data_IF_314820502554
#
_entry.id   IF_314820502554
#
_cell.length_a   1.000
_cell.length_b   1.000
_cell.length_c   1.000
_cell.angle_alpha   90.00
_cell.angle_beta   90.00
_cell.angle_gamma   90.00
#
_symmetry.space_group_name_H-M   'P 1'
#
loop_
_entity.id
_entity.type
_entity.pdbx_description
1 polymer ?
#
# COMPACT_ATOMS: atom_id res chain seq x y z
N UNK A 1 49.32 24.60 -15.66
CA UNK A 1 49.18 23.55 -15.14
C UNK A 1 48.04 23.33 -13.76
N UNK A 2 46.98 22.84 -14.32
CA UNK A 2 46.28 22.54 -13.17
C UNK A 2 46.07 21.82 -12.31
N UNK A 3 46.09 21.90 -10.83
CA UNK A 3 46.35 20.63 -9.82
C UNK A 3 45.15 19.34 -9.89
N UNK A 4 45.86 18.28 -10.47
CA UNK A 4 44.77 17.02 -10.76
C UNK A 4 44.19 16.76 -9.36
N UNK A 5 42.34 17.30 -9.64
CA UNK A 5 42.03 17.08 -8.30
C UNK A 5 41.44 15.76 -8.11
N UNK A 6 41.76 15.46 -6.33
CA UNK A 6 41.79 13.72 -6.14
C UNK A 6 40.24 13.56 -5.86
N UNK A 7 40.43 12.40 -6.51
CA UNK A 7 39.00 11.55 -7.03
C UNK A 7 38.20 10.82 -5.44
N UNK A 8 39.41 10.57 -4.38
CA UNK A 8 38.99 10.04 -3.29
C UNK A 8 40.11 9.71 -2.24
N UNK A 9 39.89 9.74 -1.26
CA UNK A 9 40.91 10.22 0.04
C UNK A 9 40.28 8.58 0.90
N UNK A 10 41.67 7.68 0.90
CA UNK A 10 40.92 6.79 1.33
C UNK A 10 40.53 6.52 2.80
N UNK A 11 40.10 5.43 3.74
CA UNK A 11 39.34 5.64 5.00
C UNK A 11 40.25 5.30 6.22
N UNK A 12 40.25 6.61 7.33
CA UNK A 12 41.05 6.45 8.33
C UNK A 12 40.50 6.53 9.29
N UNK A 13 40.89 5.62 10.10
CA UNK A 13 40.16 5.56 11.73
C UNK A 13 40.46 6.91 12.71
N UNK A 14 39.36 8.17 12.99
CA UNK A 14 38.99 8.49 13.99
C UNK A 14 38.67 8.06 15.54
N UNK A 15 40.04 7.69 16.17
CA UNK A 15 39.12 7.52 17.54
C UNK A 15 39.12 8.25 18.72
N UNK A 16 39.13 9.51 18.28
CA UNK A 16 39.16 10.49 19.35
C UNK A 16 40.40 10.52 20.60
N UNK A 17 41.27 10.79 19.80
CA UNK A 17 42.28 10.69 20.96
C UNK A 17 42.45 9.62 21.98
N UNK A 18 41.68 8.33 21.76
CA UNK A 18 42.00 7.25 22.35
C UNK A 18 40.61 7.28 23.53
N UNK A 19 39.55 8.35 23.16
CA UNK A 19 38.84 8.31 24.38
C UNK A 19 37.52 7.34 24.07
N UNK A 20 37.46 6.48 25.41
CA UNK A 20 36.55 5.78 25.11
C UNK A 20 35.21 5.83 25.10
N UNK A 21 34.68 7.06 26.08
CA UNK A 21 33.61 7.79 26.44
C UNK A 21 33.16 8.41 24.69
N UNK A 22 34.21 8.70 23.95
CA UNK A 22 33.75 8.78 22.66
C UNK A 22 33.43 7.73 22.11
N UNK A 23 32.65 8.42 20.50
CA UNK A 23 32.23 7.31 19.93
C UNK A 23 33.12 7.73 18.42
N UNK A 24 33.94 6.37 18.11
CA UNK A 24 35.16 6.13 17.25
C UNK A 24 34.63 5.99 15.45
N UNK A 25 34.95 6.59 14.53
CA UNK A 25 34.25 6.34 13.65
C UNK A 25 35.68 6.58 12.57
N UNK A 26 35.56 5.46 11.26
CA UNK A 26 36.14 5.56 10.20
C UNK A 26 35.55 6.54 9.31
N UNK A 27 36.75 7.32 8.69
CA UNK A 27 36.44 8.56 7.52
C UNK A 27 37.07 8.15 6.38
N UNK A 28 35.90 8.39 5.14
CA UNK A 28 36.57 8.39 3.57
C UNK A 28 36.15 9.53 3.31
N UNK A 29 36.55 10.12 2.18
CA UNK A 29 36.44 11.20 1.05
C UNK A 29 36.18 10.34 -0.36
N UNK A 30 34.86 10.88 -1.01
CA UNK A 30 35.11 10.38 -2.13
C UNK A 30 34.38 11.56 -3.20
N UNK A 31 34.78 12.00 -4.77
CA UNK A 31 34.54 13.24 -5.54
C UNK A 31 33.35 12.76 -5.98
N UNK A 32 32.01 13.33 -5.85
CA UNK A 32 30.92 13.32 -6.45
C UNK A 32 31.33 14.12 -8.29
N UNK A 33 30.69 12.89 -8.80
CA UNK A 33 31.27 13.44 -10.51
C UNK A 33 29.77 14.72 -10.98
N UNK A 34 29.22 14.62 -10.54
CA UNK A 34 27.70 15.52 -10.55
C UNK A 34 27.96 16.77 -10.41
N UNK A 35 28.68 16.95 -9.24
CA UNK A 35 28.80 18.59 -8.64
C UNK A 35 30.11 18.39 -8.24
N UNK A 36 31.10 18.00 -8.73
CA UNK A 36 32.38 18.43 -8.48
C UNK A 36 33.40 18.42 -7.06
N UNK A 37 32.16 18.11 -6.25
CA UNK A 37 32.72 18.47 -4.99
C UNK A 37 33.10 17.42 -3.81
N UNK A 38 34.10 17.18 -3.01
CA UNK A 38 35.28 15.82 -2.54
C UNK A 38 33.85 15.48 -1.37
N UNK A 39 32.85 14.71 -1.16
CA UNK A 39 32.23 14.73 0.04
C UNK A 39 32.99 13.52 1.64
N UNK A 40 32.62 14.07 2.26
CA UNK A 40 32.87 13.03 3.28
C UNK A 40 31.96 12.14 3.97
N UNK A 41 32.43 10.90 4.17
CA UNK A 41 31.63 9.66 5.01
C UNK A 41 32.37 9.21 5.96
N UNK A 42 31.43 9.14 6.96
CA UNK A 42 32.17 8.45 8.58
C UNK A 42 31.03 7.37 8.71
N UNK A 43 31.83 6.38 9.31
CA UNK A 43 31.13 4.98 9.96
C UNK A 43 31.27 5.16 11.35
N UNK A 44 30.28 4.63 11.88
CA UNK A 44 29.95 4.80 13.24
C UNK A 44 29.38 3.67 13.72
N UNK A 45 29.18 2.46 12.86
CA UNK A 45 28.89 1.29 13.24
C UNK A 45 29.39 0.29 13.96
N UNK A 46 28.89 -0.24 14.98
CA UNK A 46 29.77 -1.73 15.47
C UNK A 46 30.85 -0.85 16.65
N UNK A 47 31.18 0.33 16.89
CA UNK A 47 31.91 0.64 17.93
C UNK A 47 31.26 1.00 19.13
N UNK A 48 30.40 1.09 19.36
CA UNK A 48 29.44 0.84 20.91
C UNK A 48 29.33 0.09 21.76
N UNK A 49 29.35 -1.07 21.36
CA UNK A 49 29.28 -2.25 22.23
C UNK A 49 30.26 -2.83 22.40
N UNK A 50 31.44 -2.49 21.68
CA UNK A 50 32.73 -2.69 21.77
C UNK A 50 33.90 -2.15 23.45
N UNK A 51 33.65 -2.71 24.54
CA UNK A 51 34.29 -2.06 25.71
C UNK A 51 35.56 -1.94 25.89
N UNK A 52 36.97 -2.70 24.97
CA UNK A 52 38.26 -2.28 24.93
C UNK A 52 38.72 -1.36 23.24
N UNK A 53 40.02 -0.75 23.40
CA UNK A 53 40.47 -0.19 22.78
C UNK A 53 41.09 -1.26 21.62
N UNK A 54 41.66 -2.36 21.96
CA UNK A 54 42.09 -3.09 21.11
C UNK A 54 40.80 -3.61 20.23
N UNK A 55 39.52 -3.97 20.88
CA UNK A 55 38.63 -4.56 19.68
C UNK A 55 37.91 -3.67 18.86
N UNK A 56 38.25 -1.82 19.04
CA UNK A 56 37.74 -0.88 18.37
C UNK A 56 39.48 -0.68 17.56
N UNK A 57 40.03 -1.02 17.68
CA UNK A 57 41.04 -0.76 16.51
C UNK A 57 40.86 -1.95 15.16
N UNK A 58 40.82 -3.36 15.82
CA UNK A 58 40.49 -4.53 15.04
C UNK A 58 39.10 -4.32 14.00
N UNK A 59 37.90 -3.99 14.85
CA UNK A 59 36.74 -3.16 14.07
C UNK A 59 37.16 -2.27 13.05
N UNK A 60 37.73 -1.27 13.57
CA UNK A 60 38.05 -0.40 12.62
C UNK A 60 39.09 -0.59 11.42
N UNK A 61 39.67 -1.57 11.71
CA UNK A 61 41.08 -2.31 10.94
C UNK A 61 40.32 -3.31 9.66
N UNK A 62 39.23 -3.48 9.60
CA UNK A 62 37.76 -4.45 9.22
C UNK A 62 37.38 -3.75 7.98
N UNK A 63 36.91 -2.12 8.78
CA UNK A 63 36.06 -1.28 8.00
C UNK A 63 36.87 -0.29 6.83
N UNK A 64 37.86 -0.43 7.41
CA UNK A 64 39.55 0.05 6.56
C UNK A 64 39.70 -0.69 5.16
N UNK A 65 39.54 -1.94 5.84
CA UNK A 65 40.33 -2.86 4.42
C UNK A 65 38.94 -2.98 3.72
N UNK A 66 38.47 -3.17 3.75
CA UNK A 66 36.64 -3.63 3.02
C UNK A 66 36.38 -2.18 2.63
N UNK A 67 36.32 -0.90 2.47
CA UNK A 67 36.17 0.18 1.84
C UNK A 67 37.32 0.50 1.21
N UNK A 68 38.53 -0.04 1.78
CA UNK A 68 39.66 0.17 0.43
C UNK A 68 39.46 0.02 -0.32
N UNK A 69 39.31 -1.95 -0.18
CA UNK A 69 38.88 -2.90 -1.88
C UNK A 69 38.29 -2.34 -2.61
N UNK A 70 36.89 -2.19 -1.81
CA UNK A 70 35.71 -1.30 -2.56
C UNK A 70 36.01 -0.38 -3.50
N UNK A 71 36.37 0.82 -3.17
CA UNK A 71 37.47 2.10 -3.95
C UNK A 71 37.77 1.87 -4.71
N UNK A 72 39.26 1.14 -4.87
CA UNK A 72 40.25 0.15 -5.39
C UNK A 72 39.53 -0.30 -6.23
N UNK A 73 38.69 -1.08 -6.42
CA UNK A 73 38.02 -2.22 -7.78
C UNK A 73 36.76 -1.72 -8.48
N UNK A 74 36.86 0.04 -7.96
CA UNK A 74 35.85 1.20 -8.96
C UNK A 74 34.63 1.71 -8.58
N UNK A 75 34.09 0.87 -7.44
CA UNK A 75 33.00 1.38 -6.62
C UNK A 75 33.26 2.75 -6.30
N UNK A 76 32.09 3.23 -6.30
CA UNK A 76 32.11 4.77 -5.87
C UNK A 76 30.88 4.68 -4.62
N UNK A 77 30.77 5.35 -3.44
CA UNK A 77 29.69 5.49 -3.02
C UNK A 77 27.89 6.23 -3.10
N UNK A 78 28.74 6.54 -3.98
CA UNK A 78 27.23 7.04 -5.01
C UNK A 78 26.35 6.44 -6.26
N UNK A 79 27.21 4.69 -6.14
CA UNK A 79 26.31 3.69 -6.50
C UNK A 79 25.43 2.78 -5.98
N UNK A 80 24.05 2.73 -6.86
CA UNK A 80 23.19 2.31 -6.27
C UNK A 80 23.43 0.63 -6.50
N UNK A 81 23.93 -0.20 -7.19
CA UNK A 81 24.20 -1.54 -7.05
C UNK A 81 25.08 -2.75 -6.50
N UNK A 82 25.82 -1.72 -5.21
CA UNK A 82 26.55 -2.88 -4.98
C UNK A 82 27.12 -2.85 -3.26
N UNK A 83 26.12 -3.16 -2.55
CA UNK A 83 26.08 -2.74 -1.53
C UNK A 83 25.90 -3.89 -0.19
N UNK A 84 26.62 -5.27 -0.48
CA UNK A 84 25.82 -6.11 0.25
C UNK A 84 26.77 -5.72 1.03
N UNK A 85 27.05 -4.58 2.26
CA UNK A 85 27.70 -5.25 3.58
C UNK A 85 27.26 -4.08 4.28
N UNK A 86 26.91 -4.49 5.60
CA UNK A 86 25.63 -3.85 6.37
C UNK A 86 24.78 -2.91 6.28
N UNK A 87 23.36 -3.27 5.77
CA UNK A 87 22.59 -2.86 5.48
C UNK A 87 22.45 -1.28 6.03
N UNK A 88 22.91 -0.87 7.04
CA UNK A 88 23.04 0.44 7.56
C UNK A 88 23.73 1.48 6.95
N UNK A 89 25.18 1.00 6.59
CA UNK A 89 25.98 2.44 5.83
C UNK A 89 25.25 2.72 4.63
N UNK A 90 24.96 1.75 3.93
CA UNK A 90 24.03 1.80 2.08
C UNK A 90 23.19 2.75 1.97
N UNK A 91 22.40 2.55 3.75
CA UNK A 91 21.37 3.56 3.82
C UNK A 91 21.36 4.75 4.25
N UNK A 92 22.30 5.07 4.94
CA UNK A 92 22.42 6.72 5.14
C UNK A 92 23.14 7.19 4.19
N UNK A 93 23.53 6.37 3.51
CA UNK A 93 24.51 6.98 1.93
C UNK A 93 23.30 7.61 1.23
N UNK A 94 22.17 6.68 0.65
CA UNK A 94 21.39 6.91 -0.06
C UNK A 94 20.46 8.13 0.52
N UNK A 95 20.03 7.85 1.73
CA UNK A 95 19.04 8.89 2.50
C UNK A 95 19.68 10.28 2.10
N UNK A 96 21.27 10.45 2.20
CA UNK A 96 21.45 11.99 2.05
C UNK A 96 21.46 12.11 0.87
N UNK A 97 22.05 11.40 -0.29
CA UNK A 97 22.34 11.54 -1.82
C UNK A 97 20.74 12.00 -2.50
N UNK A 98 19.76 11.04 -1.64
CA UNK A 98 18.29 11.35 -3.07
C UNK A 98 17.66 12.43 -1.57
N UNK A 99 17.74 12.72 -0.52
CA UNK A 99 17.35 13.43 0.23
C UNK A 99 15.59 12.62 0.86
N UNK A 100 15.98 11.30 1.05
CA UNK A 100 15.65 10.31 1.88
C UNK A 100 15.52 10.33 3.05
N UNK A 101 14.23 10.26 4.45
CA UNK A 101 14.95 10.65 5.77
C UNK A 101 15.67 9.35 6.14
N UNK A 102 16.41 9.44 7.00
CA UNK A 102 16.87 8.25 7.73
C UNK A 102 16.02 7.18 7.85
N UNK A 103 16.85 5.70 7.51
CA UNK A 103 15.93 4.67 7.93
C UNK A 103 15.59 5.12 9.61
N UNK A 104 14.37 4.79 9.24
CA UNK A 104 13.77 5.00 10.80
C UNK A 104 13.82 3.20 10.95
N UNK A 105 14.18 2.91 12.45
CA UNK A 105 14.04 1.65 12.94
C UNK A 105 12.68 0.69 12.80
N UNK A 106 12.11 1.28 11.44
CA UNK A 106 10.48 0.86 11.68
C UNK A 106 10.38 0.16 10.11
N UNK A 107 10.02 -1.72 10.36
CA UNK A 107 9.77 -2.72 9.63
C UNK A 107 8.28 -1.82 8.60
N UNK A 108 7.94 -2.56 7.67
CA UNK A 108 6.78 -2.63 6.70
C UNK A 108 5.34 -2.47 7.66
N UNK A 109 5.58 -3.25 8.64
CA UNK A 109 4.30 -2.88 9.44
C UNK A 109 3.74 -1.58 10.25
N UNK A 110 4.61 -1.04 10.31
CA UNK A 110 4.72 0.36 11.17
C UNK A 110 3.89 1.26 9.82
N UNK A 111 4.66 1.13 8.48
CA UNK A 111 4.20 1.93 7.07
C UNK A 111 2.69 1.34 6.88
N UNK A 112 2.53 0.05 7.11
CA UNK A 112 0.83 -0.35 6.43
C UNK A 112 0.45 0.67 7.77
N UNK A 113 0.56 0.35 8.62
CA UNK A 113 -0.17 1.29 9.83
C UNK A 113 -0.51 2.91 9.86
N UNK A 114 0.87 3.15 9.58
CA UNK A 114 0.59 4.65 9.27
C UNK A 114 -0.06 5.31 7.92
N UNK A 115 -0.46 4.38 6.80
CA UNK A 115 -0.77 4.62 6.16
C UNK A 115 -2.44 4.14 5.95
N UNK A 116 -2.74 3.57 6.72
CA UNK A 116 -3.94 3.22 7.30
C UNK A 116 -4.55 4.39 7.75
N UNK A 117 -4.15 4.73 9.35
CA UNK A 117 -4.35 6.11 10.05
C UNK A 117 -4.51 7.24 8.73
N UNK A 118 -3.79 7.41 7.76
CA UNK A 118 -3.64 8.83 6.93
C UNK A 118 -5.16 8.67 6.10
N UNK A 119 -5.27 7.35 5.72
CA UNK A 119 -6.56 7.07 4.80
C UNK A 119 -7.87 6.88 5.48
N UNK A 120 -8.24 6.45 6.88
CA UNK A 120 -9.42 6.61 7.67
C UNK A 120 -10.29 7.38 7.36
N UNK A 121 -9.66 8.86 7.54
CA UNK A 121 -10.57 10.13 7.62
C UNK A 121 -10.99 10.67 6.30
N UNK A 122 -10.36 9.83 5.31
CA UNK A 122 -10.55 10.60 3.93
C UNK A 122 -10.89 9.79 2.63
N UNK A 123 -11.22 8.29 3.20
CA UNK A 123 -12.13 7.27 2.28
C UNK A 123 -13.12 6.76 3.17
N UNK A 124 -13.75 6.31 2.08
CA UNK A 124 -15.49 5.42 2.27
C UNK A 124 -14.93 4.31 3.49
N UNK A 125 -15.69 4.16 4.39
CA UNK A 125 -15.51 2.69 5.13
C UNK A 125 -15.30 1.71 4.28
N UNK A 126 -15.98 1.16 3.51
CA UNK A 126 -15.71 0.10 2.18
C UNK A 126 -14.53 0.27 2.27
N UNK A 127 -13.91 1.31 1.55
CA UNK A 127 -12.91 1.10 0.74
C UNK A 127 -11.63 0.81 1.61
N UNK A 128 -11.70 1.75 3.22
CA UNK A 128 -11.31 1.49 3.86
C UNK A 128 -10.74 -0.04 4.81
N UNK A 129 -12.04 -0.64 4.72
CA UNK A 129 -11.77 -2.20 4.73
C UNK A 129 -11.19 -3.14 4.05
N UNK A 130 -10.92 -2.63 2.65
CA UNK A 130 -10.52 -3.04 1.41
C UNK A 130 -9.23 -2.91 1.65
N UNK A 131 -8.43 -1.57 2.06
CA UNK A 131 -6.76 -1.25 1.90
C UNK A 131 -6.72 -2.20 3.08
N UNK A 132 -7.52 -2.68 4.61
CA UNK A 132 -6.84 -3.36 5.26
C UNK A 132 -6.78 -4.97 5.35
N UNK A 133 -7.63 -5.12 4.42
CA UNK A 133 -8.13 -7.01 4.41
C UNK A 133 -6.84 -6.88 3.62
N UNK A 134 -6.82 -6.40 2.66
CA UNK A 134 -5.49 -6.69 1.70
C UNK A 134 -4.06 -6.51 2.01
N UNK A 135 -3.76 -5.40 2.91
CA UNK A 135 -2.39 -5.52 3.47
C UNK A 135 -2.50 -6.18 4.29
N UNK A 136 -3.38 -6.73 5.08
CA UNK A 136 -2.76 -7.19 6.30
C UNK A 136 -3.14 -8.85 5.51
N UNK A 137 -3.32 -9.53 4.49
CA UNK A 137 -3.10 -10.81 3.89
C UNK A 137 -1.86 -10.59 3.29
N UNK A 138 -1.35 -9.45 2.49
CA UNK A 138 -0.07 -9.47 2.18
C UNK A 138 1.47 -9.60 3.49
N UNK A 139 0.95 -8.37 4.44
CA UNK A 139 2.04 -8.76 5.79
C UNK A 139 1.35 -10.36 6.04
N UNK A 140 0.63 -10.94 6.18
CA UNK A 140 0.77 -12.44 6.57
C UNK A 140 1.42 -13.14 5.57
N UNK A 141 1.44 -13.04 4.42
CA UNK A 141 1.76 -13.53 3.80
C UNK A 141 3.88 -13.64 4.41
N UNK A 142 3.95 -12.38 4.51
CA UNK A 142 5.54 -11.87 4.80
C UNK A 142 5.57 -12.80 5.81
N UNK A 143 5.12 -12.92 7.03
CA UNK A 143 4.88 -13.16 8.11
C UNK A 143 5.46 -14.65 8.08
N UNK A 144 4.51 -15.87 7.15
CA UNK A 144 4.97 -16.65 6.55
C UNK A 144 6.00 -17.11 6.24
N UNK A 145 6.58 -16.74 5.74
CA UNK A 145 8.12 -16.35 4.78
C UNK A 145 9.18 -16.07 5.67
N UNK A 146 8.79 -15.89 6.99
CA UNK A 146 9.80 -15.37 8.22
C UNK A 146 10.42 -14.05 7.85
N UNK A 147 9.56 -13.21 6.91
CA UNK A 147 10.04 -11.81 6.89
C UNK A 147 8.97 -10.97 7.80
N UNK A 148 8.94 -11.00 9.12
CA UNK A 148 7.73 -10.42 10.21
C UNK A 148 8.31 -9.12 10.04
N UNK A 149 9.71 -8.72 10.12
CA UNK A 149 10.30 -7.28 10.64
C UNK A 149 11.12 -6.88 9.45
N UNK A 150 10.55 -7.41 8.12
CA UNK A 150 11.15 -6.35 6.59
C UNK A 150 10.56 -5.05 6.79
N UNK A 151 11.70 -4.56 6.02
CA UNK A 151 11.71 -3.48 5.65
C UNK A 151 11.00 -3.12 4.53
N UNK A 152 10.47 -1.61 4.65
CA UNK A 152 9.88 -1.02 2.94
C UNK A 152 10.59 -1.43 1.82
N UNK A 153 12.45 -1.28 1.74
CA UNK A 153 13.18 -0.79 0.71
C UNK A 153 13.36 -2.20 0.48
N UNK A 154 13.46 -2.99 1.54
CA UNK A 154 13.83 -4.52 1.46
C UNK A 154 12.82 -5.60 0.60
N UNK A 155 11.69 -5.13 0.09
CA UNK A 155 10.77 -5.69 -0.16
C UNK A 155 10.93 -5.03 -2.55
N UNK A 156 11.62 -6.41 -2.91
CA UNK A 156 11.37 -6.25 -4.42
C UNK A 156 10.64 -7.18 -4.80
N UNK A 157 10.53 -6.57 -6.93
CA UNK A 157 9.93 -7.07 -7.34
C UNK A 157 9.34 -8.25 -7.33
N UNK A 158 10.81 -8.92 -7.33
CA UNK A 158 10.26 -10.37 -7.39
C UNK A 158 9.84 -11.00 -6.22
N UNK A 159 9.81 -10.71 -5.08
CA UNK A 159 8.98 -10.74 -3.87
C UNK A 159 7.45 -10.60 -3.92
N UNK A 160 7.27 -9.40 -4.87
CA UNK A 160 5.83 -9.26 -4.76
C UNK A 160 5.27 -10.27 -6.15
N UNK A 161 6.06 -10.44 -7.16
CA UNK A 161 5.94 -11.79 -8.18
C UNK A 161 5.78 -13.47 -7.31
N UNK A 162 6.14 -13.37 -6.06
CA UNK A 162 6.05 -14.48 -5.55
C UNK A 162 4.45 -14.05 -4.63
N UNK A 163 4.54 -13.25 -4.04
CA UNK A 163 2.91 -13.08 -3.67
C UNK A 163 2.02 -13.29 -3.96
N UNK A 164 1.93 -12.75 -6.02
CA UNK A 164 1.18 -13.24 -6.96
C UNK A 164 1.08 -14.30 -6.92
N UNK A 165 2.08 -14.80 -7.15
CA UNK A 165 1.93 -16.73 -7.46
C UNK A 165 1.16 -17.38 -6.04
N UNK A 166 1.74 -16.73 -5.32
CA UNK A 166 1.00 -17.41 -3.96
C UNK A 166 -0.39 -17.49 -3.76
N UNK A 167 -1.05 -15.90 -4.35
CA UNK A 167 -2.63 -15.79 -4.29
C UNK A 167 -3.33 -16.37 -5.68
N UNK A 168 -2.25 -16.65 -6.78
CA UNK A 168 -3.17 -17.60 -8.16
C UNK A 168 -3.29 -18.87 -7.54
N UNK A 169 -2.33 -19.66 -7.17
CA UNK A 169 -1.82 -21.04 -6.90
C UNK A 169 -2.37 -21.55 -6.01
N UNK A 170 -2.52 -20.88 -4.76
CA UNK A 170 -2.70 -21.25 -3.35
C UNK A 170 -3.90 -20.52 -2.79
N UNK A 171 -4.36 -19.28 -3.37
CA UNK A 171 -5.43 -18.93 -2.73
C UNK A 171 -6.51 -18.85 -3.92
N UNK A 172 -5.94 -19.03 -5.44
CA UNK A 172 -7.05 -19.56 -6.20
C UNK A 172 -7.68 -18.40 -6.71
N UNK A 173 -7.51 -17.19 -6.51
CA UNK A 173 -8.13 -15.75 -6.88
C UNK A 173 -8.02 -15.20 -8.49
N UNK A 174 -9.41 -14.76 -8.41
CA UNK A 174 -9.34 -14.23 -10.12
C UNK A 174 -8.08 -13.06 -10.22
N UNK A 175 -8.23 -12.64 -11.71
CA UNK A 175 -7.09 -11.64 -12.27
C UNK A 175 -7.69 -10.51 -11.61
N UNK A 176 -8.70 -10.11 -11.37
CA UNK A 176 -9.76 -8.91 -11.17
C UNK A 176 -8.87 -8.23 -9.64
N UNK A 177 -9.15 -9.46 -9.03
CA UNK A 177 -8.60 -9.56 -7.39
C UNK A 177 -7.49 -9.28 -7.34
N UNK A 178 -6.38 -10.07 -7.49
CA UNK A 178 -5.00 -10.14 -7.89
C UNK A 178 -4.58 -8.38 -7.73
N UNK A 179 -5.32 -8.57 -9.50
CA UNK A 179 -5.34 -6.61 -10.16
C UNK A 179 -5.41 -5.76 -8.61
N UNK A 180 -6.42 -5.85 -7.58
CA UNK A 180 -6.76 -4.84 -6.75
C UNK A 180 -5.68 -5.32 -5.50
N UNK A 181 -5.05 -6.39 -5.13
CA UNK A 181 -4.14 -6.63 -4.48
C UNK A 181 -2.98 -5.56 -4.69
N UNK A 182 -2.06 -6.02 -6.09
CA UNK A 182 -1.18 -4.40 -6.92
C UNK A 182 -1.31 -3.33 -6.28
N UNK A 183 -2.93 -3.17 -6.61
CA UNK A 183 -3.14 -1.69 -6.55
C UNK A 183 -3.20 -0.90 -5.41
N UNK A 184 -3.22 -1.79 -4.20
CA UNK A 184 -3.46 -1.57 -2.97
C UNK A 184 -1.80 -0.75 -2.70
N UNK A 185 -0.97 -2.26 -2.72
CA UNK A 185 0.61 -2.41 -2.46
C UNK A 185 0.99 -1.32 -3.45
N UNK A 186 0.55 -0.82 -4.26
CA UNK A 186 1.62 0.44 -5.21
C UNK A 186 0.77 1.48 -4.77
N UNK A 187 -0.26 1.54 -4.52
CA UNK A 187 -1.39 2.82 -3.35
C UNK A 187 0.14 2.85 -2.18
N UNK A 188 0.36 2.16 -1.28
CA UNK A 188 0.77 2.24 0.15
C UNK A 188 2.29 2.75 -1.03
N UNK A 189 3.11 1.99 -1.23
CA UNK A 189 4.86 2.87 -1.83
C UNK A 189 4.52 4.04 -2.47
N UNK A 190 3.48 4.29 -3.29
CA UNK A 190 3.47 5.70 -3.84
C UNK A 190 2.97 6.69 -2.64
N UNK A 191 2.50 6.59 -1.39
CA UNK A 191 2.19 7.22 -0.41
C UNK A 191 3.05 7.54 0.52
N UNK A 192 4.16 6.81 0.67
CA UNK A 192 5.83 6.18 0.77
C UNK A 192 6.46 6.94 0.62
N UNK A 193 6.66 6.94 -1.32
CA UNK A 193 7.13 8.02 -1.46
C UNK A 193 7.01 9.41 -1.33
N UNK A 194 5.69 9.78 -1.52
CA UNK A 194 5.06 11.24 -0.66
C UNK A 194 5.62 11.99 0.56
N UNK A 195 5.78 10.75 1.39
CA UNK A 195 6.26 10.89 2.53
C UNK A 195 8.02 11.01 2.65
N UNK A 196 8.33 10.55 1.89
CA UNK A 196 9.93 10.49 1.65
C UNK A 196 10.61 9.20 2.18
N UNK A 197 9.71 8.30 2.49
CA UNK A 197 9.79 7.32 3.27
C UNK A 197 11.02 5.94 2.59
N UNK A 198 10.88 6.27 1.38
CA UNK A 198 11.44 5.27 0.29
C UNK A 198 11.17 6.50 -1.10
N UNK A 199 12.21 5.86 -1.64
CA UNK A 199 12.25 6.31 -3.48
C UNK A 199 11.46 5.69 -4.41
N UNK A 200 11.54 4.36 -4.22
CA UNK A 200 11.24 3.52 -5.40
C UNK A 200 9.94 2.64 -5.01
N UNK A 201 8.84 2.13 -6.28
CA UNK A 201 7.70 1.44 -5.56
C UNK A 201 8.04 0.11 -6.56
N UNK A 202 8.16 -0.76 -5.95
CA UNK A 202 8.26 -2.05 -6.16
C UNK A 202 7.18 -2.59 -7.26
N UNK A 203 5.94 -2.25 -7.36
CA UNK A 203 4.74 -2.85 -7.43
C UNK A 203 4.49 -2.69 -8.79
N UNK A 204 5.41 -3.08 -9.76
CA UNK A 204 5.68 -2.92 -11.28
C UNK A 204 5.20 -4.03 -12.21
N UNK A 205 4.79 -4.17 -13.30
CA UNK A 205 4.65 -5.22 -14.27
C UNK A 205 4.63 -6.86 -13.48
N UNK A 206 3.78 -6.57 -12.23
CA UNK A 206 2.79 -7.65 -11.42
C UNK A 206 2.44 -8.72 -12.28
N UNK A 207 2.58 -10.22 -12.11
CA UNK A 207 1.68 -11.55 -12.49
C UNK A 207 0.14 -10.89 -12.18
N UNK A 208 -0.71 -11.46 -12.75
CA UNK A 208 -2.14 -10.92 -12.74
C UNK A 208 -3.41 -12.22 -12.85
N UNK A 209 -2.78 -13.29 -13.11
CA UNK A 209 -3.08 -14.56 -13.14
C UNK A 209 -4.09 -14.51 -14.28
N UNK A 210 -4.81 -15.62 -14.83
CA UNK A 210 -5.71 -16.08 -16.25
C UNK A 210 -6.95 -15.01 -15.69
N UNK A 211 -7.37 -14.84 -16.41
CA UNK A 211 -8.94 -14.43 -16.74
C UNK A 211 -9.73 -15.69 -16.51
N UNK A 212 -10.85 -15.81 -16.24
CA UNK A 212 -12.13 -16.65 -16.19
C UNK A 212 -12.82 -16.69 -17.38
N UNK A 213 -13.17 -17.67 -17.85
CA UNK A 213 -14.41 -17.50 -19.00
C UNK A 213 -15.26 -16.50 -18.31
N UNK A 214 -16.05 -15.61 -19.47
CA UNK A 214 -17.17 -15.14 -19.06
C UNK A 214 -18.30 -15.72 -18.45
N UNK A 215 -18.61 -16.14 -17.62
CA UNK A 215 -20.03 -16.44 -17.06
C UNK A 215 -20.83 -15.54 -16.21
N UNK A 216 -20.90 -14.52 -17.11
CA UNK A 216 -21.87 -13.17 -16.53
C UNK A 216 -23.30 -13.59 -16.98
N UNK A 217 -23.91 -13.44 -16.13
CA UNK A 217 -25.50 -14.21 -15.76
C UNK A 217 -26.29 -13.12 -17.04
N UNK A 218 -26.86 -13.99 -17.15
CA UNK A 218 -27.69 -13.75 -19.10
C UNK A 218 -29.03 -13.18 -18.55
N UNK A 219 -29.46 -11.96 -18.95
CA UNK A 219 -30.64 -11.14 -18.92
C UNK A 219 -31.59 -12.20 -18.56
N UNK A 220 -32.35 -11.61 -17.52
CA UNK A 220 -33.65 -12.28 -17.87
C UNK A 220 -34.91 -11.39 -18.06
N UNK A 221 -35.65 -12.64 -19.17
CA UNK A 221 -36.69 -12.43 -20.15
C UNK A 221 -37.41 -11.39 -18.79
N UNK A 222 -38.87 -10.19 -19.86
CA UNK A 222 -39.72 -9.70 -18.70
C UNK A 222 -40.81 -10.67 -18.24
N UNK A 223 -40.72 -11.92 -18.43
CA UNK A 223 -41.62 -12.80 -18.06
C UNK A 223 -41.39 -13.71 -16.81
N UNK A 224 -40.26 -14.30 -16.89
CA UNK A 224 -39.10 -14.73 -15.86
C UNK A 224 -39.35 -13.73 -14.53
N UNK A 225 -38.82 -12.55 -15.00
CA UNK A 225 -38.88 -11.28 -13.85
C UNK A 225 -40.34 -11.19 -13.38
N UNK A 226 -41.61 -11.14 -14.67
CA UNK A 226 -42.60 -11.39 -13.81
C UNK A 226 -43.09 -12.30 -12.84
N UNK A 227 -42.80 -13.70 -13.26
CA UNK A 227 -42.81 -14.87 -12.52
C UNK A 227 -42.30 -14.93 -11.23
N UNK A 228 -40.89 -14.33 -11.47
CA UNK A 228 -40.28 -14.06 -9.84
C UNK A 228 -40.84 -13.64 -9.14
N UNK A 229 -41.07 -12.21 -9.58
CA UNK A 229 -41.94 -11.21 -8.74
C UNK A 229 -42.70 -12.01 -7.91
N UNK A 230 -43.49 -12.20 -8.48
CA UNK A 230 -45.15 -13.19 -8.37
C UNK A 230 -44.85 -13.78 -7.12
N UNK A 231 -43.66 -14.86 -7.32
CA UNK A 231 -43.57 -16.01 -6.46
C UNK A 231 -42.99 -15.10 -5.14
N UNK A 232 -42.10 -14.35 -5.28
CA UNK A 232 -41.69 -14.03 -4.14
C UNK A 232 -42.68 -13.01 -3.59
N UNK A 233 -43.55 -12.13 -4.07
CA UNK A 233 -45.19 -11.28 -2.98
C UNK A 233 -45.58 -12.72 -2.66
N UNK A 234 -45.63 -13.72 -2.90
CA UNK A 234 -46.16 -14.98 -1.89
C UNK A 234 -45.27 -15.47 -1.17
N UNK A 235 -44.13 -15.28 -0.75
CA UNK A 235 -43.45 -15.84 -0.28
C UNK A 235 -42.70 -14.96 0.95
N UNK A 236 -41.93 -13.57 0.19
CA UNK A 236 -41.88 -13.16 1.11
C UNK A 236 -41.95 -11.68 0.87
N UNK A 237 -43.08 -10.45 1.92
CA UNK A 237 -42.98 -9.31 0.68
C UNK A 237 -41.49 -8.32 0.90
N UNK A 238 -40.75 -8.47 2.08
CA UNK A 238 -39.91 -7.77 2.03
C UNK A 238 -38.96 -7.88 0.95
N UNK A 239 -38.55 -9.38 0.68
CA UNK A 239 -37.95 -9.28 -0.18
C UNK A 239 -37.84 -9.53 -1.92
N UNK A 240 -39.69 -9.54 -1.81
CA UNK A 240 -40.43 -9.02 -3.08
C UNK A 240 -40.15 -7.38 -2.92
N UNK A 241 -40.45 -6.53 -2.09
CA UNK A 241 -40.12 -4.90 -2.25
C UNK A 241 -39.12 -4.59 -2.70
N UNK A 242 -38.02 -5.25 -1.83
CA UNK A 242 -36.09 -5.27 -2.29
C UNK A 242 -36.14 -5.27 -3.83
N UNK A 243 -36.35 -6.81 -4.37
CA UNK A 243 -36.39 -7.20 -5.65
C UNK A 243 -37.17 -5.77 -6.86
N UNK A 244 -38.48 -5.22 -6.39
CA UNK A 244 -39.40 -4.51 -7.15
C UNK A 244 -38.33 -3.07 -7.29
N UNK A 245 -37.90 -2.77 -6.10
CA UNK A 245 -37.36 -1.39 -6.15
C UNK A 245 -36.30 -1.32 -6.82
N UNK A 246 -35.45 -2.72 -6.94
CA UNK A 246 -33.81 -2.76 -7.96
C UNK A 246 -34.48 -3.06 -9.58
N UNK A 247 -35.77 -3.88 -9.53
CA UNK A 247 -36.42 -3.67 -11.06
C UNK A 247 -36.80 -2.40 -11.72
N UNK A 248 -37.42 -1.75 -10.89
CA UNK A 248 -38.30 -1.02 -11.48
C UNK A 248 -37.70 0.38 -11.08
N UNK A 249 -36.83 1.07 -10.15
CA UNK A 249 -35.91 2.30 -9.97
C UNK A 249 -34.46 2.06 -10.00
N UNK A 250 -34.07 0.94 -10.54
CA UNK A 250 -32.66 0.37 -11.13
C UNK A 250 -31.83 0.85 -9.56
N UNK A 251 -32.52 1.22 -8.28
CA UNK A 251 -31.79 1.43 -7.04
C UNK A 251 -30.79 0.38 -6.88
N UNK A 252 -29.59 0.75 -6.23
CA UNK A 252 -28.01 -0.26 -6.38
C UNK A 252 -28.59 -1.01 -4.91
N UNK A 253 -28.56 -1.91 -5.13
CA UNK A 253 -28.96 -3.24 -3.61
C UNK A 253 -28.50 -2.77 -2.75
N UNK A 254 -26.99 -2.00 -2.13
CA UNK A 254 -25.71 -1.83 -1.79
C UNK A 254 -26.50 -0.99 -0.28
N UNK A 255 -25.64 0.11 -0.36
CA UNK A 255 -25.88 0.99 0.93
C UNK A 255 -26.94 1.76 0.42
N UNK A 256 -27.03 2.06 -1.37
CA UNK A 256 -28.24 2.92 -1.43
C UNK A 256 -30.09 2.33 -1.32
N UNK A 257 -30.33 1.06 -1.27
CA UNK A 257 -31.27 0.30 -1.31
C UNK A 257 -31.25 -0.15 0.24
N UNK A 258 -30.78 -0.84 0.99
CA UNK A 258 -30.38 -1.32 2.36
C UNK A 258 -31.12 -0.22 2.96
N UNK A 259 -30.15 0.92 2.84
CA UNK A 259 -30.06 1.95 4.22
C UNK A 259 -31.36 3.32 3.69
N UNK A 260 -32.04 2.68 2.60
CA UNK A 260 -33.68 3.44 1.93
C UNK A 260 -34.48 3.77 3.49
N UNK A 261 -34.94 5.05 3.54
CA UNK A 261 -36.01 4.98 4.55
C UNK A 261 -36.93 5.33 4.13
N UNK A 262 -38.48 5.73 4.91
CA UNK A 262 -39.98 5.52 4.44
C UNK A 262 -39.78 7.08 4.41
N UNK A 263 -39.18 8.17 4.94
CA UNK A 263 -39.13 9.29 4.66
C UNK A 263 -38.45 9.92 3.50
N UNK A 264 -37.74 9.33 2.78
CA UNK A 264 -36.74 9.29 1.82
C UNK A 264 -37.44 9.06 0.03
N UNK A 265 -38.80 8.28 0.56
CA UNK A 265 -39.91 8.46 -0.46
C UNK A 265 -40.92 9.57 -0.30
N UNK A 266 -41.46 10.30 -1.53
CA UNK A 266 -42.14 11.25 -1.62
C UNK A 266 -43.46 10.96 -2.43
N UNK A 267 -44.39 10.37 -1.67
CA UNK A 267 -45.71 9.87 -2.27
C UNK A 267 -46.27 10.94 -3.24
N UNK A 268 -46.21 11.98 -2.66
CA UNK A 268 -46.61 12.86 -3.79
C UNK A 268 -46.31 13.27 -4.86
N UNK A 269 -44.85 13.58 -5.33
CA UNK A 269 -43.84 13.60 -6.16
C UNK A 269 -43.61 12.23 -6.58
N UNK A 270 -44.30 11.26 -6.37
CA UNK A 270 -43.61 10.07 -6.75
C UNK A 270 -42.28 10.17 -6.94
N UNK A 271 -41.08 10.52 -6.01
CA UNK A 271 -39.70 10.41 -5.94
C UNK A 271 -38.98 9.49 -4.84
N UNK A 272 -38.16 9.42 -5.09
CA UNK A 272 -37.14 8.47 -4.47
C UNK A 272 -35.84 9.09 -3.81
N UNK A 273 -35.86 9.88 -3.22
CA UNK A 273 -34.47 10.61 -3.08
C UNK A 273 -33.25 9.57 -2.27
N UNK A 274 -31.90 9.63 -2.88
CA UNK A 274 -30.73 8.81 -2.17
C UNK A 274 -29.93 9.87 -1.77
N UNK A 275 -29.82 9.83 -0.45
CA UNK A 275 -28.82 10.40 0.45
C UNK A 275 -27.66 10.25 0.04
N UNK A 276 -26.94 11.84 -0.43
CA UNK A 276 -25.15 11.72 -0.27
C UNK A 276 -24.46 10.55 0.33
N UNK A 277 -24.65 10.41 1.82
CA UNK A 277 -24.58 9.17 2.27
C UNK A 277 -24.55 8.12 2.48
N UNK A 278 -25.64 7.53 1.59
CA UNK A 278 -25.73 6.55 0.47
C UNK A 278 -25.20 5.97 -0.76
N UNK A 279 -25.07 7.02 -1.40
CA UNK A 279 -25.14 6.91 -2.67
C UNK A 279 -23.55 6.51 -2.64
N UNK A 280 -23.55 5.80 -3.71
CA UNK A 280 -22.66 5.10 -4.22
C UNK A 280 -21.10 6.23 -5.09
N UNK A 281 -22.07 7.35 -6.20
CA UNK A 281 -21.46 7.89 -7.06
C UNK A 281 -22.08 9.73 -6.24
N UNK A 282 -22.63 10.04 -6.55
CA UNK A 282 -23.57 11.34 -5.98
C UNK A 282 -25.18 10.98 -5.75
N UNK A 283 -25.67 12.01 -4.62
CA UNK A 283 -26.96 11.96 -4.30
C UNK A 283 -27.77 12.35 -5.51
N UNK A 284 -28.64 11.76 -5.59
CA UNK A 284 -29.80 11.33 -6.72
C UNK A 284 -31.47 11.50 -6.06
N UNK A 285 -32.08 12.27 -7.24
CA UNK A 285 -33.70 12.23 -7.19
C UNK A 285 -34.33 10.92 -8.16
N UNK A 286 -34.68 10.18 -7.84
CA UNK A 286 -35.23 8.90 -8.77
C UNK A 286 -36.82 9.06 -9.02
N UNK A 287 -37.08 9.13 -10.20
CA UNK A 287 -38.30 9.26 -10.40
C UNK A 287 -39.05 8.19 -10.36
N UNK A 288 -40.15 7.49 -9.65
CA UNK A 288 -40.94 6.30 -9.44
C UNK A 288 -41.77 6.32 -10.53
N UNK A 289 -41.58 4.72 -11.00
CA UNK A 289 -42.84 4.19 -11.89
C UNK A 289 -44.33 4.06 -11.63
N UNK A 290 -44.98 4.37 -12.21
CA UNK A 290 -46.38 3.87 -11.59
C UNK A 290 -46.65 2.30 -11.27
N UNK A 291 -46.04 1.76 -11.59
CA UNK A 291 -45.98 0.20 -11.41
C UNK A 291 -45.45 0.46 -9.61
N UNK A 292 -44.20 0.77 -9.21
CA UNK A 292 -43.78 0.75 -8.26
C UNK A 292 -44.96 1.90 -7.31
N UNK A 293 -45.05 2.64 -7.42
CA UNK A 293 -46.05 3.25 -6.93
C UNK A 293 -47.11 2.88 -6.27
N UNK A 294 -48.18 1.87 -6.66
CA UNK A 294 -49.21 0.80 -6.74
C UNK A 294 -48.34 -0.49 -5.75
N UNK A 295 -47.07 -0.81 -5.72
CA UNK A 295 -46.88 -1.35 -4.99
C UNK A 295 -46.73 -0.98 -3.60
N UNK A 296 -45.91 0.38 -3.59
CA UNK A 296 -45.35 0.90 -2.02
C UNK A 296 -47.04 1.43 -1.36
N UNK A 297 -48.16 1.66 -2.60
CA UNK A 297 -49.67 2.17 -1.88
C UNK A 297 -50.05 0.66 -1.40
N UNK A 298 -49.96 -0.61 -2.01
CA UNK A 298 -50.93 -1.88 -1.56
C UNK A 298 -49.78 -2.02 -0.58
N UNK A 299 -48.84 -2.00 -0.39
CA UNK A 299 -47.87 -2.36 0.98
C UNK A 299 -48.65 -1.66 2.36
N UNK A 300 -48.91 -0.21 1.97
CA UNK A 300 -49.24 0.64 3.15
C UNK A 300 -47.92 1.10 3.61
N UNK A 301 -46.76 1.28 2.80
CA UNK A 301 -45.36 1.63 3.32
C UNK A 301 -46.00 3.06 4.01
N UNK A 302 -46.29 4.35 3.51
CA UNK A 302 -46.70 4.68 3.99
C UNK A 302 -47.08 5.36 5.16
N UNK A 303 -47.48 4.27 6.19
CA UNK A 303 -47.91 4.52 7.15
C UNK A 303 -47.03 3.77 8.24
N UNK A 304 -45.77 3.53 8.24
CA UNK A 304 -45.02 3.21 8.55
C UNK A 304 -43.38 4.99 8.42
N UNK A 305 -44.30 5.76 8.38
CA UNK A 305 -43.37 7.18 8.42
C UNK A 305 -43.59 8.17 9.64
N UNK A 306 -43.96 7.57 10.98
CA UNK A 306 -44.08 7.75 12.00
C UNK A 306 -43.00 7.44 12.85
#
# INVERSE_FOLDING_TARGET
MGRRKVKFVLPRLNNCGGNMKKEWYVEYSYRDERNDKLERFRVYEGFKPLDSASKRYEHAQKIINEITERILSGWTPFDLETIVVNNNIAYNIQARVYGCRERTDKNLFYYINAFLEDKKPIVRKKTFQDYTSKLRIFHQWLYSKGKKDIFAQDITNDMLAEFCFYLINERKLEKRTIKDFNARISQLYNWMIKKKFTNTNPAYDLPEGKQRDDHSAQPMTKEDAKQLLSYMKKKDEQVYLFCAMIFYCAIRPGTELRLLKVKDINFFTNTITIREENAKTTEGIINMPPEMARILKTLKISSYSR
#
